data_IF_005608919042
#
_entry.id   IF_005608919042
#
_cell.length_a   1.000
_cell.length_b   1.000
_cell.length_c   1.000
_cell.angle_alpha   90.00
_cell.angle_beta   90.00
_cell.angle_gamma   90.00
#
_symmetry.space_group_name_H-M   'P 1'
#
loop_
_entity.id
_entity.type
_entity.pdbx_description
1 polymer ?
#
# COMPACT_ATOMS: atom_id res chain seq x y z
N UNK A 1 18.24 -24.84 64.76
CA UNK A 1 18.45 -23.48 64.88
C UNK A 1 18.31 -23.80 63.17
N UNK A 2 16.92 -23.37 62.23
CA UNK A 2 16.33 -23.78 61.36
C UNK A 2 16.66 -22.53 60.20
N UNK A 3 17.35 -22.99 58.88
CA UNK A 3 18.16 -22.22 57.88
C UNK A 3 16.94 -21.05 57.39
N UNK A 4 17.06 -20.08 56.91
CA UNK A 4 16.13 -19.04 56.53
C UNK A 4 16.20 -19.50 54.46
N UNK A 5 15.20 -19.41 54.37
CA UNK A 5 14.49 -19.58 52.64
C UNK A 5 14.58 -18.08 52.44
N UNK A 6 15.00 -18.18 50.80
CA UNK A 6 15.20 -16.62 50.57
C UNK A 6 14.03 -16.31 49.40
N UNK A 7 13.29 -15.07 49.57
CA UNK A 7 11.98 -14.66 49.39
C UNK A 7 12.52 -14.56 47.83
N UNK A 8 11.53 -15.06 46.48
CA UNK A 8 11.56 -15.02 45.02
C UNK A 8 11.41 -12.96 44.75
N UNK A 9 12.40 -12.57 43.69
CA UNK A 9 12.28 -11.36 43.77
C UNK A 9 11.50 -10.70 42.31
N UNK A 10 10.16 -10.31 42.82
CA UNK A 10 9.36 -9.60 41.83
C UNK A 10 9.54 -9.03 40.68
N UNK A 11 9.59 -9.38 39.35
CA UNK A 11 10.44 -8.70 38.30
C UNK A 11 9.07 -8.08 37.92
N UNK A 12 9.22 -7.01 38.18
CA UNK A 12 8.15 -5.96 37.45
C UNK A 12 8.50 -5.87 35.97
N UNK A 13 7.71 -6.25 35.49
CA UNK A 13 7.74 -6.28 33.81
C UNK A 13 7.23 -4.78 33.14
N UNK A 14 7.77 -4.64 32.24
CA UNK A 14 8.00 -3.06 31.84
C UNK A 14 7.04 -3.14 30.83
N UNK A 15 5.74 -3.04 30.46
CA UNK A 15 5.39 -2.98 29.48
C UNK A 15 5.36 -1.74 28.89
N UNK A 16 6.23 -2.21 27.77
CA UNK A 16 6.54 -0.66 26.61
C UNK A 16 5.35 -0.84 25.95
N UNK A 17 4.46 0.08 26.30
CA UNK A 17 3.55 0.27 25.04
C UNK A 17 4.10 1.01 23.99
N UNK A 18 4.86 0.61 22.70
CA UNK A 18 5.17 1.02 21.37
C UNK A 18 4.25 1.87 21.40
N UNK A 19 4.08 3.46 20.88
CA UNK A 19 3.68 3.96 19.97
C UNK A 19 3.13 3.93 18.74
N UNK A 20 2.29 3.54 18.65
CA UNK A 20 1.64 3.58 17.51
C UNK A 20 1.86 4.86 16.65
N UNK A 21 3.07 5.33 16.26
CA UNK A 21 3.24 5.95 14.89
C UNK A 21 2.65 5.52 14.17
N UNK A 22 1.27 5.86 13.12
CA UNK A 22 0.51 5.27 11.57
C UNK A 22 1.90 5.17 11.32
N UNK A 23 2.80 4.50 10.92
CA UNK A 23 4.04 4.58 9.80
C UNK A 23 3.03 4.63 8.91
N UNK A 24 3.72 5.47 7.66
CA UNK A 24 3.38 5.46 6.44
C UNK A 24 3.64 4.56 5.36
N UNK A 25 2.73 3.58 5.50
CA UNK A 25 3.00 2.31 4.83
C UNK A 25 2.66 3.01 3.16
N UNK A 26 3.06 2.53 2.24
CA UNK A 26 2.93 2.99 1.13
C UNK A 26 1.52 2.49 0.67
N UNK A 27 1.30 3.05 -0.48
CA UNK A 27 -0.12 2.59 -1.58
C UNK A 27 0.37 1.05 -2.08
N UNK A 28 1.86 0.72 -1.77
CA UNK A 28 2.06 -0.74 -2.35
C UNK A 28 1.83 -1.73 -1.27
N UNK A 29 2.08 -1.41 0.15
CA UNK A 29 1.91 -1.81 1.10
C UNK A 29 0.66 -2.20 1.42
N UNK A 30 0.10 -1.01 1.74
CA UNK A 30 -1.50 -0.77 2.23
C UNK A 30 -2.20 -2.05 1.08
N UNK A 31 -2.25 -2.03 0.04
CA UNK A 31 -2.98 -2.80 -1.09
C UNK A 31 -2.48 -3.97 -1.38
N UNK A 32 -1.35 -4.55 -0.47
CA UNK A 32 -0.34 -6.00 -0.78
C UNK A 32 -1.49 -6.55 -0.75
N UNK A 33 -1.72 -7.92 -1.14
CA UNK A 33 -2.28 -9.14 -1.28
C UNK A 33 -1.45 -10.41 -1.18
N UNK A 34 -1.15 -11.14 -0.20
CA UNK A 34 0.04 -11.85 -0.40
C UNK A 34 -0.73 -12.76 -1.00
N UNK A 35 0.14 -14.17 -2.25
CA UNK A 35 -0.35 -15.29 -2.89
C UNK A 35 0.02 -16.33 -1.72
N UNK A 36 -1.35 -17.00 -2.05
CA UNK A 36 -1.42 -18.84 -1.57
C UNK A 36 -0.04 -19.44 -1.09
N UNK A 37 0.71 -19.48 -0.34
CA UNK A 37 1.55 -20.18 0.23
C UNK A 37 2.76 -19.50 -0.04
N UNK A 38 2.78 -18.06 -0.35
CA UNK A 38 3.81 -17.84 -0.71
C UNK A 38 4.80 -17.43 0.45
N UNK A 39 6.10 -17.60 0.75
CA UNK A 39 7.00 -17.23 2.10
C UNK A 39 7.58 -15.93 1.75
N UNK A 40 7.29 -15.16 2.82
CA UNK A 40 8.03 -13.50 2.38
C UNK A 40 9.10 -13.62 3.38
N UNK A 41 10.50 -13.53 2.90
CA UNK A 41 11.59 -13.39 3.37
C UNK A 41 12.44 -11.86 3.19
N UNK A 42 12.49 -11.30 3.98
CA UNK A 42 12.53 -9.49 3.53
C UNK A 42 14.10 -9.62 2.92
N UNK A 43 14.75 -9.01 2.40
CA UNK A 43 15.61 -8.97 1.89
C UNK A 43 16.15 -7.26 2.17
N UNK A 44 16.92 -6.85 2.84
CA UNK A 44 16.65 -5.42 3.14
C UNK A 44 18.05 -4.92 2.12
N UNK A 45 18.79 -5.57 1.55
CA UNK A 45 19.29 -5.65 1.05
C UNK A 45 19.72 -5.97 -0.78
N UNK A 46 18.66 -6.88 -0.81
CA UNK A 46 18.64 -7.03 -2.48
C UNK A 46 18.42 -6.49 -3.23
N UNK A 47 18.65 -6.90 -4.29
CA UNK A 47 18.53 -6.03 -5.38
C UNK A 47 17.03 -5.96 -6.43
N UNK A 48 16.41 -4.98 -6.26
CA UNK A 48 14.77 -5.37 -6.87
C UNK A 48 15.31 -4.39 -8.08
N UNK A 49 14.48 -5.43 -8.99
CA UNK A 49 14.38 -4.92 -11.02
C UNK A 49 12.90 -4.54 -10.80
N UNK A 50 12.75 -3.02 -10.77
CA UNK A 50 11.17 -2.20 -11.27
C UNK A 50 11.24 -2.15 -12.91
N UNK A 51 10.18 -2.85 -13.05
CA UNK A 51 9.92 -2.58 -14.60
C UNK A 51 8.13 -2.19 -14.78
N UNK A 52 8.06 -1.78 -15.74
CA UNK A 52 6.64 -1.54 -16.35
C UNK A 52 6.54 -2.42 -17.46
N UNK A 53 5.07 -2.62 -17.29
CA UNK A 53 4.27 -3.63 -18.53
C UNK A 53 3.27 -3.07 -19.45
N UNK A 54 3.12 -3.55 -20.52
CA UNK A 54 1.72 -2.57 -20.90
C UNK A 54 0.40 -2.91 -20.55
N UNK A 55 -0.71 -2.74 -20.00
CA UNK A 55 -1.58 -2.67 -19.05
C UNK A 55 -2.63 -3.71 -19.80
N UNK A 56 -2.54 -3.19 -21.20
CA UNK A 56 -3.83 -4.84 -21.87
C UNK A 56 -3.22 -5.79 -22.16
N UNK A 57 -1.74 -5.98 -21.70
CA UNK A 57 -1.09 -7.32 -21.85
C UNK A 57 -1.55 -8.25 -20.45
N UNK A 58 -1.23 -7.51 -19.44
CA UNK A 58 -1.62 -8.25 -17.77
C UNK A 58 -3.06 -7.74 -18.01
N UNK A 59 -4.21 -7.38 -18.78
CA UNK A 59 -5.66 -7.13 -18.48
C UNK A 59 -6.17 -8.79 -19.12
N UNK A 60 -5.40 -8.84 -20.73
CA UNK A 60 -5.93 -9.67 -21.44
C UNK A 60 -5.36 -11.45 -21.13
N UNK A 61 -4.22 -11.25 -19.95
CA UNK A 61 -3.67 -12.32 -19.26
C UNK A 61 -4.87 -12.99 -17.93
N UNK A 62 -5.07 -12.09 -17.54
CA UNK A 62 -6.16 -12.22 -16.70
C UNK A 62 -7.78 -12.37 -16.78
N UNK A 63 -7.93 -11.85 -18.11
CA UNK A 63 -9.41 -11.88 -18.25
C UNK A 63 -9.58 -13.51 -18.79
N UNK A 64 -8.18 -13.89 -19.21
CA UNK A 64 -8.44 -15.76 -19.81
C UNK A 64 -8.22 -16.24 -18.86
N UNK A 65 -7.79 -15.84 -17.80
CA UNK A 65 -7.27 -16.84 -16.63
C UNK A 65 -8.88 -16.81 -15.69
N UNK A 66 -9.62 -15.18 -15.73
CA UNK A 66 -11.03 -15.58 -15.42
C UNK A 66 -12.18 -16.33 -16.24
N UNK A 67 -12.04 -16.40 -17.18
CA UNK A 67 -12.56 -17.61 -18.03
C UNK A 67 -12.62 -18.77 -17.70
N UNK A 68 -10.80 -19.12 -17.76
CA UNK A 68 -11.04 -20.19 -17.27
C UNK A 68 -11.22 -21.15 -16.24
N UNK A 69 -11.78 -20.02 -15.02
CA UNK A 69 -12.28 -20.31 -13.57
C UNK A 69 -13.62 -20.48 -13.93
N UNK A 70 -14.54 -19.69 -14.81
CA UNK A 70 -16.06 -19.39 -15.21
C UNK A 70 -16.25 -20.72 -15.45
N UNK A 71 -15.28 -21.47 -16.70
CA UNK A 71 -15.74 -22.50 -17.46
C UNK A 71 -15.18 -23.98 -16.26
N UNK A 72 -14.96 -23.88 -15.23
CA UNK A 72 -14.18 -24.61 -14.12
C UNK A 72 -15.85 -25.33 -13.57
N UNK A 73 -15.83 -26.57 -13.42
CA UNK A 73 -16.57 -27.19 -12.69
C UNK A 73 -16.01 -27.34 -11.02
N UNK A 74 -14.65 -27.14 -11.03
CA UNK A 74 -13.89 -27.40 -9.48
C UNK A 74 -13.49 -25.90 -9.31
N UNK A 75 -13.71 -25.41 -8.01
CA UNK A 75 -13.42 -23.90 -7.52
C UNK A 75 -12.22 -24.27 -7.38
N UNK A 76 -10.70 -23.01 -7.65
CA UNK A 76 -9.65 -22.39 -8.06
C UNK A 76 -8.70 -22.95 -6.58
N UNK A 77 -9.21 -23.40 -5.32
CA UNK A 77 -8.67 -23.64 -4.37
C UNK A 77 -8.56 -25.18 -4.16
N UNK A 78 -9.11 -25.81 -4.95
CA UNK A 78 -9.37 -27.43 -4.99
C UNK A 78 -8.44 -28.00 -6.27
N UNK A 79 -7.85 -26.63 -7.19
CA UNK A 79 -7.40 -27.54 -8.42
C UNK A 79 -6.48 -28.05 -8.30
N UNK A 80 -5.73 -29.39 -9.02
CA UNK A 80 -4.54 -29.92 -8.51
C UNK A 80 -3.14 -28.68 -8.97
N UNK A 81 -2.19 -29.31 -8.31
CA UNK A 81 -1.03 -28.20 -8.33
C UNK A 81 -0.98 -27.83 -9.68
N UNK A 82 -0.59 -29.00 -10.51
CA UNK A 82 -0.40 -28.46 -12.20
C UNK A 82 -1.04 -27.19 -12.81
N UNK A 83 -2.32 -27.70 -12.72
CA UNK A 83 -3.52 -26.48 -13.00
C UNK A 83 -2.85 -25.39 -12.23
N UNK A 84 -2.64 -25.02 -11.45
CA UNK A 84 -2.09 -23.89 -10.58
C UNK A 84 -1.27 -23.17 -10.99
N UNK A 85 0.10 -24.12 -10.80
CA UNK A 85 1.33 -23.92 -11.64
C UNK A 85 1.20 -23.70 -13.15
N UNK A 86 0.46 -23.59 -13.98
CA UNK A 86 -0.15 -23.59 -15.54
C UNK A 86 -0.50 -22.01 -15.60
N UNK A 87 -1.55 -22.08 -14.21
CA UNK A 87 -1.59 -20.35 -14.03
C UNK A 87 -1.02 -19.20 -13.89
N UNK A 88 0.01 -19.45 -12.66
CA UNK A 88 0.76 -19.01 -12.34
C UNK A 88 1.85 -18.70 -13.53
N UNK A 89 2.91 -19.50 -14.32
CA UNK A 89 2.93 -19.39 -15.67
C UNK A 89 2.19 -18.53 -16.64
N UNK A 90 1.09 -18.53 -16.90
CA UNK A 90 0.24 -17.59 -17.58
C UNK A 90 0.40 -16.18 -17.17
N UNK A 91 0.47 -16.01 -15.67
CA UNK A 91 0.88 -14.18 -15.18
C UNK A 91 2.01 -14.42 -15.49
N UNK A 92 3.35 -15.07 -15.08
CA UNK A 92 4.82 -14.60 -15.23
C UNK A 92 4.77 -13.85 -16.71
N UNK A 93 4.31 -15.49 -17.81
CA UNK A 93 4.43 -14.52 -18.98
C UNK A 93 4.08 -12.98 -19.17
N UNK A 94 2.98 -13.47 -18.62
CA UNK A 94 2.23 -11.43 -18.87
C UNK A 94 3.22 -10.54 -17.90
N UNK A 95 4.00 -10.78 -17.30
CA UNK A 95 4.51 -9.54 -16.54
C UNK A 95 5.87 -9.55 -17.23
N UNK A 96 6.07 -10.49 -18.44
CA UNK A 96 7.66 -10.69 -19.27
C UNK A 96 8.62 -11.05 -18.15
N UNK A 97 8.38 -12.08 -17.18
CA UNK A 97 9.65 -12.25 -16.89
C UNK A 97 9.89 -13.51 -17.23
N UNK A 98 11.17 -13.26 -17.60
CA UNK A 98 12.10 -14.52 -18.79
C UNK A 98 12.43 -16.02 -17.59
N UNK A 99 12.26 -16.34 -16.89
CA UNK A 99 13.00 -17.33 -16.03
C UNK A 99 11.76 -18.42 -15.95
N UNK A 100 12.20 -19.31 -16.00
CA UNK A 100 10.63 -20.24 -16.14
C UNK A 100 10.20 -20.32 -14.54
N UNK A 101 9.16 -21.33 -15.06
CA UNK A 101 7.81 -21.08 -13.46
C UNK A 101 8.51 -21.55 -12.69
N UNK A 102 9.32 -23.00 -12.49
CA UNK A 102 10.12 -23.34 -11.21
C UNK A 102 11.17 -22.71 -10.71
N UNK A 103 11.19 -21.81 -11.22
CA UNK A 103 12.27 -20.92 -11.00
C UNK A 103 12.11 -19.31 -10.53
N UNK A 104 10.65 -19.15 -11.20
CA UNK A 104 9.99 -18.06 -10.36
C UNK A 104 8.65 -18.12 -9.72
N UNK A 105 8.35 -17.75 -8.33
CA UNK A 105 7.61 -17.21 -7.44
C UNK A 105 6.83 -16.72 -7.49
N UNK A 106 5.20 -16.10 -7.69
CA UNK A 106 4.50 -14.65 -7.28
C UNK A 106 4.37 -14.55 -5.52
N UNK A 107 4.98 -13.95 -5.19
CA UNK A 107 4.64 -13.54 -3.81
C UNK A 107 3.62 -13.06 -3.56
N UNK A 108 2.94 -12.17 -4.11
CA UNK A 108 1.75 -11.55 -4.09
C UNK A 108 1.59 -10.38 -5.23
N UNK A 109 -0.11 -9.60 -4.87
CA UNK A 109 0.15 -8.35 -5.75
C UNK A 109 -0.19 -7.50 -4.73
N UNK A 110 0.11 -5.92 -5.81
CA UNK A 110 -0.83 -4.63 -5.10
C UNK A 110 -1.84 -4.26 -6.00
N UNK A 111 -3.31 -3.89 -5.49
CA UNK A 111 -4.04 -3.45 -7.00
C UNK A 111 -5.43 -2.06 -5.87
N UNK A 112 -5.20 -1.35 -6.55
CA UNK A 112 -5.79 -0.11 -6.05
C UNK A 112 -5.66 0.93 -7.16
N UNK A 113 -6.97 1.82 -6.83
CA UNK A 113 -6.87 3.03 -7.36
C UNK A 113 -6.64 4.36 -6.63
N UNK A 114 -6.12 5.38 -7.60
CA UNK A 114 -5.72 6.59 -6.93
C UNK A 114 -6.09 7.56 -7.84
N UNK A 115 -6.33 8.71 -7.14
CA UNK A 115 -6.56 10.35 -8.12
C UNK A 115 -5.18 10.94 -7.48
N UNK A 116 -4.46 10.59 -6.69
CA UNK A 116 -3.13 11.32 -6.15
C UNK A 116 -1.81 10.69 -6.84
N UNK A 117 -1.24 11.29 -7.67
CA UNK A 117 -0.23 10.82 -8.70
C UNK A 117 0.65 9.88 -7.30
N UNK A 118 1.32 8.74 -8.27
CA UNK A 118 1.76 8.00 -7.71
C UNK A 118 3.32 7.63 -8.41
N UNK A 119 4.36 7.59 -8.07
CA UNK A 119 5.56 7.42 -8.98
C UNK A 119 6.48 6.20 -8.76
N UNK A 120 6.13 5.14 -9.22
CA UNK A 120 6.82 3.88 -9.21
C UNK A 120 8.14 3.64 -8.67
N UNK A 121 9.06 5.01 -9.21
CA UNK A 121 9.89 4.83 -9.03
C UNK A 121 10.48 5.85 -7.89
N UNK A 122 9.84 6.41 -7.11
CA UNK A 122 9.97 7.27 -5.64
C UNK A 122 10.77 6.15 -4.26
N UNK A 123 11.02 4.83 -4.93
CA UNK A 123 11.74 4.48 -3.83
C UNK A 123 10.17 3.58 -3.15
N UNK A 124 9.87 3.92 -3.27
CA UNK A 124 8.27 3.70 -2.08
C UNK A 124 7.64 2.16 -2.46
N UNK A 125 8.22 1.33 -3.68
CA UNK A 125 7.73 0.37 -4.37
C UNK A 125 8.85 -0.80 -4.43
N UNK A 126 10.13 -0.34 -4.40
CA UNK A 126 11.56 -0.89 -4.51
C UNK A 126 11.41 -0.90 -3.18
N UNK A 127 11.31 -0.39 -1.66
CA UNK A 127 11.64 -0.48 -0.36
C UNK A 127 10.43 -1.45 0.07
N UNK A 128 9.24 -1.77 -0.15
CA UNK A 128 8.44 -2.90 -0.02
C UNK A 128 8.58 -3.82 -1.13
N UNK A 129 9.11 -4.06 -1.94
CA UNK A 129 9.45 -5.45 -2.72
C UNK A 129 10.93 -6.02 -1.94
N UNK A 130 11.31 -5.02 -1.36
CA UNK A 130 13.10 -5.93 -0.52
C UNK A 130 12.22 -6.18 0.85
N UNK A 131 11.83 -5.12 1.20
CA UNK A 131 10.65 -5.53 2.37
C UNK A 131 9.87 -7.14 2.32
N UNK A 132 9.76 -7.70 1.46
CA UNK A 132 8.48 -9.27 0.73
C UNK A 132 9.56 -10.00 0.50
N UNK A 133 11.04 -9.44 -0.05
CA UNK A 133 12.13 -10.41 -0.51
C UNK A 133 11.69 -10.57 -1.64
N UNK A 134 11.35 -9.72 -2.63
CA UNK A 134 10.83 -9.98 -4.07
C UNK A 134 12.13 -9.55 -5.10
N UNK A 135 12.75 -10.54 -5.59
CA UNK A 135 14.19 -10.14 -6.56
C UNK A 135 13.01 -9.41 -8.01
N UNK A 136 11.48 -9.19 -8.05
CA UNK A 136 10.83 -8.44 -9.11
C UNK A 136 9.50 -7.89 -8.88
N UNK A 137 9.95 -6.64 -9.00
CA UNK A 137 8.44 -5.68 -9.00
C UNK A 137 7.84 -4.85 -10.19
N UNK A 138 6.88 -5.47 -10.75
CA UNK A 138 6.55 -5.43 -12.29
C UNK A 138 4.87 -4.94 -12.18
N UNK A 139 4.79 -3.40 -12.78
CA UNK A 139 4.04 -2.60 -12.37
C UNK A 139 3.00 -2.11 -13.64
N UNK A 140 2.16 -1.83 -13.59
CA UNK A 140 1.43 -1.24 -14.65
C UNK A 140 -0.07 -0.46 -14.04
N UNK A 141 -0.52 0.33 -15.14
CA UNK A 141 -1.60 1.28 -14.55
C UNK A 141 -2.34 1.92 -15.58
N UNK A 142 -3.57 2.79 -15.53
CA UNK A 142 -4.56 3.03 -17.00
C UNK A 142 -5.25 3.98 -16.25
N UNK A 143 -5.47 5.02 -16.87
CA UNK A 143 -6.64 6.03 -16.88
C UNK A 143 -7.81 5.53 -16.82
N UNK A 144 -8.58 6.01 -15.71
CA UNK A 144 -9.76 5.34 -15.69
C UNK A 144 -10.69 6.43 -15.79
N UNK A 145 -10.45 8.15 -16.05
CA UNK A 145 -11.28 9.30 -16.36
C UNK A 145 -11.25 9.50 -15.42
N UNK A 146 -12.11 10.65 -15.09
CA UNK A 146 -12.49 11.46 -13.64
C UNK A 146 -13.11 10.96 -12.54
N UNK A 147 -13.23 11.21 -11.57
CA UNK A 147 -14.07 10.90 -10.38
C UNK A 147 -14.04 12.29 -9.34
N UNK A 148 -15.57 12.05 -8.45
CA UNK A 148 -15.17 13.11 -7.61
C UNK A 148 -14.45 13.05 -6.47
N UNK A 149 -13.78 13.66 -5.81
CA UNK A 149 -12.65 13.73 -5.16
C UNK A 149 -13.05 15.28 -3.56
N UNK A 150 -13.42 14.98 -2.63
CA UNK A 150 -13.44 16.00 -1.13
C UNK A 150 -11.73 16.34 -1.18
N UNK A 151 -11.90 17.56 -1.90
CA UNK A 151 -10.47 18.26 -2.14
C UNK A 151 -10.76 18.94 -0.14
N UNK A 152 -9.56 20.23 0.18
CA UNK A 152 -9.79 21.00 1.34
C UNK A 152 -9.22 22.04 0.78
N UNK A 153 -10.32 23.31 0.72
CA UNK A 153 -9.44 24.32 0.62
C UNK A 153 -9.50 25.15 1.62
N UNK A 154 -8.53 26.31 1.19
CA UNK A 154 -8.17 27.11 2.89
C UNK A 154 -8.94 28.55 2.42
N UNK A 155 -9.53 28.82 3.34
CA UNK A 155 -10.29 30.05 3.09
C UNK A 155 -9.89 30.80 4.52
N UNK A 156 -9.76 31.71 4.02
CA UNK A 156 -8.67 32.90 4.88
C UNK A 156 -9.80 33.82 5.35
N UNK A 157 -10.27 34.46 6.59
CA UNK A 157 -10.81 35.15 7.38
C UNK A 157 -9.96 36.24 8.06
N UNK A 158 -10.03 37.28 7.17
CA UNK A 158 -9.85 38.62 8.04
C UNK A 158 -10.86 39.15 8.84
N UNK A 159 -10.18 39.51 10.15
CA UNK A 159 -11.34 40.64 10.92
C UNK A 159 -11.19 41.45 11.79
N UNK A 160 -11.53 42.34 12.21
CA UNK A 160 -11.44 44.06 12.83
C UNK A 160 -12.52 43.70 14.00
N UNK A 161 -11.78 43.05 15.77
CA UNK A 161 -12.89 43.04 16.61
C UNK A 161 -12.60 44.71 17.37
N UNK A 162 -13.85 45.42 17.52
CA UNK A 162 -13.93 46.82 18.37
C UNK A 162 -14.49 46.16 19.50
N UNK A 163 -14.08 46.50 20.80
CA UNK A 163 -14.23 45.96 22.37
C UNK A 163 -15.06 47.35 22.71
N UNK A 164 -16.08 47.62 22.98
CA UNK A 164 -16.51 49.04 23.23
C UNK A 164 -17.31 48.51 24.26
N UNK A 165 -16.54 48.28 25.53
CA UNK A 165 -17.12 48.45 26.78
C UNK A 165 -16.85 50.05 27.28
N UNK A 166 -17.85 50.01 28.33
CA UNK A 166 -18.37 51.48 28.34
C UNK A 166 -17.18 51.90 29.86
N UNK A 167 -16.50 51.32 30.37
CA UNK A 167 -15.24 51.97 31.03
C UNK A 167 -14.07 52.62 30.22
N UNK A 168 -13.70 53.12 30.69
CA UNK A 168 -12.71 54.14 30.03
C UNK A 168 -11.01 53.54 30.73
N UNK A 169 -10.69 52.20 29.97
CA UNK A 169 -8.64 52.51 30.70
C UNK A 169 -7.59 51.45 29.65
N UNK A 170 -8.66 50.72 28.71
CA UNK A 170 -7.54 50.29 27.97
C UNK A 170 -8.80 49.22 27.07
N UNK A 171 -8.82 50.03 25.52
CA UNK A 171 -9.63 49.67 24.85
C UNK A 171 -8.77 48.99 23.95
N UNK A 172 -8.19 47.71 23.92
CA UNK A 172 -7.26 47.14 22.88
C UNK A 172 -8.41 47.13 21.26
N UNK A 173 -7.27 47.13 20.31
CA UNK A 173 -7.80 46.91 19.06
C UNK A 173 -6.89 45.72 18.78
N UNK A 174 -7.78 44.70 18.10
CA UNK A 174 -6.82 43.51 17.99
C UNK A 174 -7.74 42.61 16.32
N UNK A 175 -6.58 42.92 15.29
CA UNK A 175 -6.90 41.96 14.50
C UNK A 175 -6.65 40.51 14.19
N UNK A 176 -7.45 39.57 14.07
CA UNK A 176 -7.59 38.25 13.75
C UNK A 176 -7.32 37.87 12.21
N UNK A 177 -6.28 36.79 12.23
CA UNK A 177 -6.55 36.01 11.12
C UNK A 177 -7.19 34.86 11.54
N UNK A 178 -7.83 34.01 11.05
CA UNK A 178 -8.70 32.98 11.02
C UNK A 178 -8.42 31.34 9.28
N UNK A 179 -8.30 30.60 9.58
CA UNK A 179 -7.76 29.76 8.39
C UNK A 179 -8.71 28.47 8.59
N UNK A 180 -9.57 28.65 7.84
CA UNK A 180 -10.33 27.18 8.01
C UNK A 180 -10.45 27.12 6.60
N UNK A 181 -10.54 25.11 6.69
CA UNK A 181 -10.45 24.37 5.57
C UNK A 181 -11.56 24.12 5.48
N UNK A 182 -12.39 23.91 4.11
CA UNK A 182 -13.56 23.79 3.50
C UNK A 182 -13.27 22.76 2.92
N UNK A 183 -14.51 21.36 2.50
CA UNK A 183 -14.75 20.53 1.92
C UNK A 183 -15.06 21.24 0.87
N UNK A 184 -14.53 20.89 0.19
CA UNK A 184 -14.79 20.95 -1.51
C UNK A 184 -14.97 20.23 -2.72
N UNK A 185 -15.61 19.94 -3.54
CA UNK A 185 -15.30 18.14 -4.25
C UNK A 185 -15.15 19.02 -5.84
N UNK A 186 -14.36 18.41 -6.33
CA UNK A 186 -13.29 18.74 -7.38
C UNK A 186 -13.45 17.45 -7.99
N UNK A 187 -13.26 17.66 -9.24
CA UNK A 187 -12.86 16.25 -10.23
C UNK A 187 -11.60 15.89 -10.23
N UNK A 188 -11.03 14.91 -10.14
CA UNK A 188 -9.81 14.49 -10.46
C UNK A 188 -9.45 13.65 -11.06
N UNK A 189 -8.42 13.30 -12.20
CA UNK A 189 -7.88 12.00 -12.60
C UNK A 189 -8.02 11.08 -11.85
N UNK A 190 -8.63 9.80 -12.19
CA UNK A 190 -8.43 8.60 -10.97
C UNK A 190 -7.39 7.44 -12.40
N UNK A 191 -6.39 6.63 -11.09
CA UNK A 191 -5.75 5.57 -12.53
C UNK A 191 -5.99 4.65 -11.42
N UNK A 192 -6.25 3.35 -12.38
CA UNK A 192 -6.00 1.95 -11.11
C UNK A 192 -4.61 1.37 -11.73
N UNK A 193 -4.15 1.12 -10.88
CA UNK A 193 -2.81 0.74 -10.08
C UNK A 193 -2.87 -1.12 -9.72
N UNK A 194 -1.94 -1.66 -10.49
CA UNK A 194 -1.25 -3.18 -10.20
C UNK A 194 -0.18 -3.47 -10.30
N UNK A 195 0.45 -4.40 -8.86
CA UNK A 195 2.31 -4.37 -9.27
C UNK A 195 2.10 -5.64 -8.73
N UNK A 196 2.55 -6.53 -9.33
CA UNK A 196 3.02 -8.04 -9.45
C UNK A 196 4.75 -8.48 -8.12
N UNK A 197 4.93 -8.97 -7.14
CA UNK A 197 5.98 -9.04 -6.46
C UNK A 197 6.52 -10.52 -6.56
N UNK A 198 7.82 -10.77 -7.82
CA UNK A 198 8.31 -12.01 -7.81
C UNK A 198 9.35 -12.29 -7.30
N UNK A 199 9.64 -13.34 -6.96
CA UNK A 199 11.36 -13.87 -6.00
C UNK A 199 11.69 -14.90 -6.93
N UNK A 200 12.80 -15.25 -7.63
CA UNK A 200 13.39 -15.96 -7.80
C UNK A 200 13.96 -17.52 -7.14
N UNK A 201 13.86 -18.24 -7.27
CA UNK A 201 14.34 -19.40 -6.46
C UNK A 201 15.86 -19.85 -6.76
N UNK A 202 16.98 -19.14 -6.39
CA UNK A 202 18.29 -19.56 -6.36
C UNK A 202 18.80 -21.61 -6.27
#
# INVERSE_FOLDING_TARGET
>A
MRSLAPKPAITTALLIAALLLPGCASAWETHFAPSAGASLAPDPDGYVEIRRVPWERLDEALHKLEEDVANSDTHPSEWPQDRLASRDAKVLRALQISEPVDRARILGRSVFRSTRPISPDDGSLEQFAQKIGADYAVWTSRYEGKTLVTDRETVTTQGYVWDGYRDRRYGGNYSFNETTYIPVVVEADEYAWIAYFVDIIR
#
